data_IF_865783140243
#
_entry.id   IF_865783140243
#
_cell.length_a   1.000
_cell.length_b   1.000
_cell.length_c   1.000
_cell.angle_alpha   90.00
_cell.angle_beta   90.00
_cell.angle_gamma   90.00
#
_symmetry.space_group_name_H-M   'P 1'
#
loop_
_entity.id
_entity.type
_entity.pdbx_description
1 polymer ?
#
# COMPACT_ATOMS: atom_id res chain seq x y z
N UNK A 1 -14.19 -18.58 -9.46
CA UNK A 1 -13.36 -18.61 -10.57
C UNK A 1 -12.09 -19.10 -9.99
N UNK A 2 -12.83 -20.80 -9.42
CA UNK A 2 -11.76 -21.19 -8.14
C UNK A 2 -10.60 -22.41 -8.55
N UNK A 3 -9.72 -21.27 -9.48
CA UNK A 3 -8.03 -21.65 -10.23
C UNK A 3 -7.27 -21.09 -9.01
N UNK A 4 -6.54 -22.27 -8.29
CA UNK A 4 -5.47 -21.31 -7.80
C UNK A 4 -4.38 -21.11 -8.50
N UNK A 5 -4.46 -21.50 -9.77
CA UNK A 5 -3.65 -21.06 -11.00
C UNK A 5 -3.67 -19.63 -11.20
N UNK A 6 -3.16 -18.38 -10.97
CA UNK A 6 -3.06 -17.24 -11.02
C UNK A 6 -2.72 -16.94 -13.05
N UNK A 7 -1.69 -17.79 -13.28
CA UNK A 7 -1.12 -17.49 -14.82
C UNK A 7 -2.08 -17.66 -15.50
N UNK A 8 -3.26 -18.54 -15.30
CA UNK A 8 -4.19 -18.24 -16.74
C UNK A 8 -5.48 -17.34 -16.52
N UNK A 9 -5.26 -16.41 -15.24
CA UNK A 9 -5.92 -14.91 -15.41
C UNK A 9 -5.97 -13.77 -16.00
N UNK A 10 -6.93 -13.09 -16.96
CA UNK A 10 -6.13 -11.67 -16.92
C UNK A 10 -5.63 -11.09 -16.82
N UNK A 11 -4.67 -10.37 -16.98
CA UNK A 11 -3.99 -9.73 -16.23
C UNK A 11 -4.33 -8.32 -15.91
N UNK A 12 -5.32 -8.15 -16.86
CA UNK A 12 -6.15 -6.64 -16.34
C UNK A 12 -7.54 -7.24 -16.12
N UNK A 13 -8.33 -7.31 -14.99
CA UNK A 13 -9.85 -7.35 -14.92
C UNK A 13 -10.75 -6.17 -14.08
N UNK A 14 -11.80 -5.77 -14.69
CA UNK A 14 -12.84 -5.31 -14.01
C UNK A 14 -13.79 -5.79 -13.59
N UNK A 15 -14.11 -5.56 -12.04
CA UNK A 15 -14.64 -5.28 -11.53
C UNK A 15 -16.14 -4.70 -11.23
N UNK A 16 -17.35 -5.07 -11.73
CA UNK A 16 -18.65 -3.83 -11.89
C UNK A 16 -19.95 -4.66 -12.26
N UNK A 17 -20.96 -4.24 -12.47
CA UNK A 17 -21.27 -2.64 -11.90
C UNK A 17 -21.12 -2.46 -10.34
N UNK A 18 -20.69 -1.19 -9.93
CA UNK A 18 -20.22 -0.79 -8.77
C UNK A 18 -21.22 -0.83 -7.84
N UNK A 19 -21.28 -1.45 -6.77
CA UNK A 19 -22.36 -1.34 -5.53
C UNK A 19 -22.75 -0.09 -4.92
N UNK A 20 -23.75 -0.08 -4.68
CA UNK A 20 -24.52 1.59 -4.22
C UNK A 20 -23.62 1.96 -2.91
N UNK A 21 -23.14 1.44 -1.72
CA UNK A 21 -22.26 1.93 -1.05
C UNK A 21 -20.86 2.34 -1.86
N UNK A 22 -20.16 1.69 -2.86
CA UNK A 22 -19.60 2.36 -3.31
C UNK A 22 -19.62 3.66 -3.93
N UNK A 23 -20.95 4.02 -4.53
CA UNK A 23 -21.03 5.29 -5.29
C UNK A 23 -21.28 6.10 -3.95
N UNK A 24 -21.68 5.71 -3.18
CA UNK A 24 -22.39 6.88 -2.06
C UNK A 24 -21.17 6.90 -1.21
N UNK A 25 -20.44 6.37 -0.53
CA UNK A 25 -18.89 6.65 -0.37
C UNK A 25 -18.22 7.57 -1.26
N UNK A 26 -18.25 7.07 -2.97
CA UNK A 26 -17.30 7.85 -3.68
C UNK A 26 -17.99 9.39 -3.44
N UNK A 27 -19.20 9.63 -3.63
CA UNK A 27 -20.35 10.51 -3.66
C UNK A 27 -20.09 11.53 -2.44
N UNK A 28 -19.96 11.11 -1.21
CA UNK A 28 -19.84 11.16 0.01
C UNK A 28 -18.12 12.10 0.17
N UNK A 29 -17.33 11.15 -0.29
CA UNK A 29 -15.75 11.95 0.09
C UNK A 29 -15.54 12.98 -0.99
N UNK A 30 -16.53 13.05 -2.23
CA UNK A 30 -16.31 13.61 -2.95
C UNK A 30 -16.50 15.35 -2.89
N UNK A 31 -17.80 15.00 -1.82
CA UNK A 31 -18.53 16.43 -1.13
C UNK A 31 -18.25 16.96 0.25
N UNK A 32 -17.29 16.24 0.87
CA UNK A 32 -16.84 16.12 1.99
C UNK A 32 -15.72 16.20 2.73
N UNK A 33 -14.66 15.42 2.22
CA UNK A 33 -13.58 15.26 2.19
C UNK A 33 -12.43 15.52 1.24
N UNK A 34 -13.05 15.66 -0.06
CA UNK A 34 -11.77 16.20 -1.22
C UNK A 34 -11.77 17.97 -1.02
N UNK A 35 -12.81 18.71 -1.30
CA UNK A 35 -12.72 20.11 -0.47
C UNK A 35 -12.11 20.09 0.71
N UNK A 36 -11.79 19.27 1.75
CA UNK A 36 -11.22 19.63 3.11
C UNK A 36 -9.77 19.04 2.46
N UNK A 37 -9.28 18.30 2.13
CA UNK A 37 -8.06 18.16 1.41
C UNK A 37 -7.53 19.29 0.43
N UNK A 38 -8.27 19.82 -0.59
CA UNK A 38 -7.80 21.35 -1.54
C UNK A 38 -7.34 22.29 -0.45
N UNK A 39 -8.54 22.53 0.51
CA UNK A 39 -8.18 23.47 1.37
C UNK A 39 -7.06 23.54 2.35
N UNK A 40 -6.71 22.59 2.24
CA UNK A 40 -5.85 21.77 3.19
C UNK A 40 -4.27 22.16 2.96
N UNK A 41 -4.27 21.89 1.66
CA UNK A 41 -3.48 21.57 0.29
C UNK A 41 -3.51 23.17 -0.05
N UNK A 42 -4.09 24.19 -0.23
CA UNK A 42 -3.92 25.43 -0.59
C UNK A 42 -3.29 26.50 0.87
N UNK A 43 -4.04 25.91 1.89
CA UNK A 43 -3.00 26.64 2.99
C UNK A 43 -1.34 26.29 3.20
N UNK A 44 -1.01 24.96 2.97
CA UNK A 44 -0.27 23.99 3.38
C UNK A 44 0.79 25.22 2.21
N UNK A 45 0.62 25.42 0.81
CA UNK A 45 1.22 25.42 -0.24
C UNK A 45 1.26 27.38 0.27
N UNK A 46 0.55 28.10 0.81
CA UNK A 46 0.44 29.48 1.11
C UNK A 46 1.45 29.92 2.39
N UNK A 47 1.44 28.71 3.17
CA UNK A 47 2.42 28.79 4.30
C UNK A 47 3.65 28.01 4.02
N UNK A 48 3.61 27.42 3.31
CA UNK A 48 4.79 27.14 2.54
C UNK A 48 5.51 27.97 1.60
N UNK A 49 5.44 29.02 1.00
CA UNK A 49 5.40 29.95 0.14
C UNK A 49 6.25 31.02 1.14
N UNK A 50 6.28 31.50 2.55
CA UNK A 50 6.38 32.30 3.44
C UNK A 50 6.96 31.81 4.83
N UNK A 51 6.86 30.55 5.18
CA UNK A 51 7.82 30.12 6.16
C UNK A 51 7.31 28.38 6.04
N UNK A 52 8.76 28.31 4.63
CA UNK A 52 8.91 26.64 4.36
C UNK A 52 9.56 26.20 5.53
N UNK A 53 9.88 26.59 6.46
CA UNK A 53 10.65 25.85 7.65
C UNK A 53 9.53 25.55 8.67
N UNK A 54 8.20 25.62 9.03
CA UNK A 54 7.34 25.52 9.48
C UNK A 54 6.54 24.47 9.00
N UNK A 55 6.54 24.21 7.91
CA UNK A 55 6.05 22.88 6.79
C UNK A 55 6.82 21.78 6.87
N UNK A 56 8.34 21.91 7.08
CA UNK A 56 9.54 21.03 6.84
C UNK A 56 9.74 20.71 8.92
N UNK A 57 8.74 21.42 9.51
CA UNK A 57 8.81 20.89 10.56
C UNK A 57 7.77 20.76 11.81
N UNK A 58 6.98 20.17 10.47
CA UNK A 58 5.35 19.84 10.80
C UNK A 58 5.53 18.70 11.16
N UNK A 59 4.90 17.73 12.19
CA UNK A 59 4.39 16.79 12.84
C UNK A 59 2.93 16.08 12.58
N UNK A 60 2.55 15.60 11.11
CA UNK A 60 1.55 15.48 10.23
C UNK A 60 0.54 14.45 10.79
N UNK A 61 1.68 13.56 11.50
CA UNK A 61 1.63 11.67 12.02
C UNK A 61 0.32 11.92 12.99
N UNK A 62 0.00 13.33 13.37
CA UNK A 62 -0.17 13.34 15.01
C UNK A 62 -1.71 13.07 14.39
N UNK A 63 -1.92 13.33 13.30
CA UNK A 63 -3.50 12.92 13.08
C UNK A 63 -3.76 11.14 13.28
N UNK A 64 -2.89 10.31 13.78
CA UNK A 64 -3.06 9.20 13.75
C UNK A 64 -3.39 8.83 15.08
N UNK A 65 -3.12 9.77 15.91
CA UNK A 65 -3.29 9.38 17.09
C UNK A 65 -4.78 9.03 18.03
N UNK A 66 -5.82 10.18 16.82
CA UNK A 66 -7.87 10.03 17.29
C UNK A 66 -7.75 8.06 16.56
N UNK A 67 -7.43 8.05 16.06
CA UNK A 67 -7.10 6.65 15.06
C UNK A 67 -7.59 5.25 15.85
N UNK A 68 -6.68 5.50 17.76
CA UNK A 68 -6.99 4.75 18.12
C UNK A 68 -8.06 3.91 18.73
N UNK A 69 -9.19 4.58 18.26
CA UNK A 69 -10.59 4.51 18.86
C UNK A 69 -11.49 3.36 17.69
N UNK A 70 -10.67 3.17 16.25
CA UNK A 70 -10.81 2.44 15.50
C UNK A 70 -10.09 0.82 15.87
N UNK A 71 -10.80 0.45 16.58
CA UNK A 71 -10.04 -0.76 16.99
C UNK A 71 -9.92 -2.01 16.18
N UNK A 72 -8.86 -2.80 16.34
CA UNK A 72 -8.72 -3.98 15.60
C UNK A 72 -10.30 -5.19 15.59
N UNK A 73 -10.32 -6.26 14.98
CA UNK A 73 -11.13 -6.73 14.59
C UNK A 73 -11.54 -7.44 15.63
N UNK A 74 -12.73 -8.06 16.53
CA UNK A 74 -12.89 -8.75 18.25
C UNK A 74 -12.02 -9.86 17.82
N UNK A 75 -11.13 -10.34 18.98
CA UNK A 75 -10.60 -11.25 19.05
C UNK A 75 -8.96 -11.41 18.49
N UNK A 76 -8.59 -10.09 18.04
CA UNK A 76 -7.32 -9.96 17.27
C UNK A 76 -6.36 -9.70 18.61
N UNK A 77 -4.95 -10.12 18.65
CA UNK A 77 -4.10 -9.73 19.50
C UNK A 77 -3.26 -9.04 18.49
N UNK A 78 -2.89 -7.76 19.30
CA UNK A 78 -1.99 -6.80 19.11
C UNK A 78 -0.79 -6.77 19.81
N UNK A 79 0.34 -6.76 19.13
CA UNK A 79 1.33 -6.83 19.91
C UNK A 79 2.45 -5.81 19.66
N UNK A 80 2.90 -4.83 20.19
CA UNK A 80 3.75 -3.58 19.83
C UNK A 80 4.70 -4.08 20.02
N UNK A 81 5.91 -3.84 19.10
CA UNK A 81 6.76 -4.36 19.07
C UNK A 81 7.94 -3.06 19.06
N UNK A 82 9.04 -2.51 18.35
CA UNK A 82 10.08 -1.82 18.44
C UNK A 82 11.27 -2.25 17.39
N UNK A 83 11.14 -1.93 15.99
CA UNK A 83 11.93 -1.75 14.77
C UNK A 83 13.30 -0.99 15.35
N UNK A 84 15.06 -0.81 15.05
CA UNK A 84 15.78 0.06 15.09
C UNK A 84 15.29 1.22 15.37
N UNK A 85 14.29 1.71 14.22
CA UNK A 85 14.03 3.02 13.85
C UNK A 85 12.63 3.13 13.96
N UNK A 86 11.59 2.74 14.31
CA UNK A 86 10.84 2.74 14.00
C UNK A 86 9.74 2.09 14.67
N UNK A 87 8.38 2.35 15.60
CA UNK A 87 7.55 1.11 15.79
C UNK A 87 6.67 0.50 15.27
N UNK A 88 6.43 -0.52 15.49
CA UNK A 88 6.01 -1.98 14.40
C UNK A 88 4.87 -2.79 15.66
N UNK A 89 3.31 -3.23 15.19
CA UNK A 89 2.85 -3.93 16.11
C UNK A 89 2.37 -5.53 14.66
N UNK A 90 2.58 -6.56 15.68
CA UNK A 90 2.11 -7.84 15.57
C UNK A 90 0.11 -7.81 15.22
N UNK A 91 -0.16 -8.24 14.54
CA UNK A 91 -1.69 -8.21 14.20
C UNK A 91 -1.82 -9.81 14.03
N UNK A 92 -2.27 -10.35 15.31
CA UNK A 92 -2.60 -11.66 14.70
C UNK A 92 -4.17 -12.08 15.23
N UNK A 93 -4.98 -12.29 14.50
CA UNK A 93 -6.63 -12.77 14.61
C UNK A 93 -6.22 -14.02 14.73
N UNK A 94 -7.50 -14.35 15.46
CA UNK A 94 -8.32 -16.06 16.27
C UNK A 94 -7.23 -16.91 14.97
N UNK A 95 -7.52 -16.72 13.74
CA UNK A 95 -7.48 -18.23 12.47
C UNK A 95 -5.93 -17.80 12.27
N UNK A 96 -5.37 -16.81 12.63
CA UNK A 96 -3.65 -16.69 12.45
C UNK A 96 -2.72 -17.08 13.49
N UNK A 97 -3.65 -17.62 14.40
CA UNK A 97 -2.58 -18.06 15.60
C UNK A 97 -1.74 -19.14 15.36
N UNK A 98 -0.55 -19.70 15.99
CA UNK A 98 0.58 -20.29 15.29
C UNK A 98 0.62 -20.39 13.61
N UNK A 99 0.41 -18.96 12.38
CA UNK A 99 1.06 -19.28 11.32
C UNK A 99 2.28 -19.03 11.30
N UNK A 100 2.69 -20.05 9.48
CA UNK A 100 3.98 -19.78 9.76
C UNK A 100 3.77 -18.50 8.48
N UNK A 101 2.90 -17.95 7.74
CA UNK A 101 2.69 -17.29 6.64
C UNK A 101 2.46 -16.21 7.28
N UNK A 102 2.91 -14.54 6.88
CA UNK A 102 3.24 -13.60 7.31
C UNK A 102 3.01 -12.45 6.27
N UNK A 103 2.24 -11.11 6.76
CA UNK A 103 2.00 -10.52 6.04
C UNK A 103 2.99 -9.49 6.58
N UNK A 104 3.74 -8.63 5.62
CA UNK A 104 4.46 -7.09 6.22
C UNK A 104 3.77 -6.07 5.34
N UNK A 105 2.88 -5.50 6.77
CA UNK A 105 1.94 -3.81 5.87
C UNK A 105 2.73 -2.74 6.07
N UNK A 106 2.48 -2.05 4.70
CA UNK A 106 3.34 -0.73 4.85
C UNK A 106 1.45 0.44 4.51
N UNK A 107 1.60 1.24 5.53
CA UNK A 107 0.35 2.19 5.67
C UNK A 107 0.43 2.71 4.68
N UNK A 108 -0.47 3.83 4.05
CA UNK A 108 -0.47 4.87 3.39
C UNK A 108 -0.75 6.03 4.31
N UNK A 109 0.00 6.86 3.29
CA UNK A 109 0.33 7.80 4.94
C UNK A 109 0.41 9.40 3.73
N UNK A 110 0.45 9.40 2.43
CA UNK A 110 0.66 10.64 1.72
C UNK A 110 2.07 10.85 1.61
N UNK A 111 3.06 9.82 2.45
CA UNK A 111 4.49 10.31 2.70
C UNK A 111 4.42 10.93 4.45
N UNK A 112 3.17 11.78 4.71
CA UNK A 112 3.68 12.63 5.54
C UNK A 112 2.53 12.43 7.49
N UNK A 113 1.78 11.48 6.67
CA UNK A 113 0.46 11.12 7.92
C UNK A 113 0.39 9.92 8.14
N UNK A 114 -0.98 9.69 8.84
CA UNK A 114 -1.79 8.51 9.36
C UNK A 114 -0.48 8.25 10.13
N UNK A 115 -0.88 6.11 10.30
CA UNK A 115 0.23 5.16 11.14
C UNK A 115 -0.24 3.92 11.28
N UNK A 116 0.29 3.35 12.79
CA UNK A 116 -0.35 2.21 13.17
C UNK A 116 -1.87 2.18 13.46
N UNK A 117 -2.04 3.41 13.90
CA UNK A 117 -3.67 3.36 14.50
C UNK A 117 -4.82 3.61 13.41
N UNK A 118 -4.25 3.88 12.31
CA UNK A 118 -5.24 4.79 10.73
C UNK A 118 -5.28 2.95 10.53
N UNK A 119 -4.66 1.98 10.30
CA UNK A 119 -4.92 0.71 9.16
C UNK A 119 -4.76 -0.60 10.49
N UNK A 120 -4.45 0.10 11.82
CA UNK A 120 -4.88 -1.37 12.66
C UNK A 120 -6.18 -2.39 12.48
N UNK A 121 -7.05 -1.61 12.21
CA UNK A 121 -8.60 -2.38 11.89
C UNK A 121 -8.53 -2.69 10.44
N UNK A 122 -7.71 -1.91 9.66
CA UNK A 122 -7.85 -2.99 8.27
C UNK A 122 -6.74 -4.37 8.38
N UNK A 123 -5.18 -3.84 9.10
CA UNK A 123 -4.31 -5.20 9.14
C UNK A 123 -4.73 -6.08 9.93
N UNK A 124 -5.81 -6.04 10.82
CA UNK A 124 -6.47 -6.89 11.66
C UNK A 124 -7.28 -7.69 10.83
N UNK A 125 -8.27 -6.94 9.63
CA UNK A 125 -8.69 -7.91 8.41
C UNK A 125 -8.03 -8.60 7.38
N UNK A 126 -7.50 -8.18 6.97
CA UNK A 126 -5.80 -8.97 6.11
C UNK A 126 -5.72 -10.42 6.92
N UNK A 127 -5.09 -10.08 8.46
CA UNK A 127 -4.76 -11.55 9.51
C UNK A 127 -6.09 -11.90 9.11
N UNK A 128 -7.19 -11.42 9.79
CA UNK A 128 -8.44 -12.37 9.78
C UNK A 128 -8.75 -13.24 8.68
N UNK A 129 -8.63 -13.02 7.66
CA UNK A 129 -8.92 -13.31 6.26
C UNK A 129 -8.16 -14.59 5.40
N UNK A 130 -6.76 -13.43 5.90
CA UNK A 130 -5.98 -14.72 4.96
C UNK A 130 -5.39 -15.83 6.23
N UNK A 131 -5.49 -15.66 7.15
CA UNK A 131 -4.92 -16.59 8.20
C UNK A 131 -3.14 -15.98 8.61
N UNK A 132 -2.55 -15.40 7.84
CA UNK A 132 -1.57 -14.62 8.10
C UNK A 132 -0.86 -13.81 9.88
N UNK A 133 -0.23 -13.85 10.19
CA UNK A 133 0.20 -13.13 11.01
C UNK A 133 0.60 -11.56 10.08
N UNK A 134 0.38 -10.87 10.38
CA UNK A 134 0.46 -8.95 10.14
C UNK A 134 1.55 -8.28 10.47
N UNK A 135 2.58 -7.98 10.01
CA UNK A 135 3.75 -7.30 11.08
C UNK A 135 2.92 -5.97 10.25
N UNK A 136 2.19 -4.57 11.09
CA UNK A 136 2.24 -3.44 10.86
C UNK A 136 3.34 -2.61 10.75
N UNK A 137 4.12 -1.91 10.11
CA UNK A 137 5.21 -1.37 10.18
C UNK A 137 4.64 0.24 10.26
N UNK A 138 5.22 1.08 11.31
CA UNK A 138 5.15 2.38 11.49
C UNK A 138 6.02 2.60 11.13
N UNK A 139 6.68 2.97 9.78
CA UNK A 139 8.35 3.53 8.87
C UNK A 139 7.76 4.87 9.27
N UNK A 140 9.33 5.95 9.42
CA UNK A 140 9.15 6.87 9.41
C UNK A 140 8.25 7.93 7.96
N UNK A 141 8.00 8.86 8.36
CA UNK A 141 7.31 9.93 7.30
C UNK A 141 7.99 11.12 7.13
N UNK A 142 7.85 11.69 5.85
CA UNK A 142 8.44 12.96 5.83
C UNK A 142 7.76 13.98 6.53
N UNK A 143 8.15 15.43 6.76
CA UNK A 143 9.57 15.58 6.19
C UNK A 143 10.56 15.24 7.08
N UNK A 144 10.32 14.71 8.52
CA UNK A 144 11.29 13.76 9.03
C UNK A 144 12.41 13.26 8.86
N UNK A 145 11.73 11.89 8.17
CA UNK A 145 12.75 11.31 7.48
C UNK A 145 12.02 11.17 6.12
N UNK A 146 13.69 10.41 5.24
CA UNK A 146 13.43 10.22 3.51
C UNK A 146 12.52 9.25 3.48
N UNK A 147 12.72 8.86 2.13
CA UNK A 147 11.50 8.05 1.33
C UNK A 147 12.61 6.52 1.89
N UNK A 148 14.14 6.74 1.28
CA UNK A 148 15.03 5.87 1.60
C UNK A 148 15.09 5.25 3.16
N UNK A 149 15.07 5.83 4.58
CA UNK A 149 15.08 5.73 5.27
C UNK A 149 13.27 4.97 5.80
N UNK A 150 12.63 5.31 5.26
CA UNK A 150 11.24 4.53 5.68
C UNK A 150 11.24 3.11 4.48
N UNK A 151 12.17 3.17 3.73
CA UNK A 151 12.43 1.75 3.26
C UNK A 151 13.20 0.72 3.61
N UNK A 152 14.33 1.89 4.36
CA UNK A 152 15.19 0.88 5.47
C UNK A 152 14.43 0.54 6.79
N UNK A 153 13.27 0.95 7.28
CA UNK A 153 12.46 0.42 8.18
C UNK A 153 11.71 -0.58 8.00
N UNK A 154 11.57 -0.70 6.45
CA UNK A 154 10.96 -2.25 6.12
C UNK A 154 12.14 -3.44 5.91
N UNK A 155 12.94 -3.32 5.16
CA UNK A 155 14.34 -3.92 5.47
C UNK A 155 14.56 -4.19 6.45
N UNK A 156 14.46 -3.65 7.78
CA UNK A 156 14.58 -4.08 8.70
C UNK A 156 13.46 -5.23 9.62
N UNK A 157 12.70 -4.77 9.24
CA UNK A 157 11.44 -5.26 9.72
C UNK A 157 11.28 -6.83 8.59
N UNK A 158 11.86 -7.37 7.66
CA UNK A 158 11.81 -7.94 6.81
C UNK A 158 12.91 -9.07 7.41
N UNK A 159 13.97 -8.62 7.96
CA UNK A 159 15.19 -8.99 8.87
C UNK A 159 14.77 -9.83 9.95
N UNK A 160 14.05 -8.69 10.56
CA UNK A 160 13.15 -9.38 12.24
C UNK A 160 12.41 -10.51 11.76
N UNK A 161 11.85 -10.42 10.27
CA UNK A 161 10.47 -11.38 10.17
C UNK A 161 11.63 -12.83 9.67
N UNK A 162 12.76 -12.71 8.95
CA UNK A 162 13.08 -13.78 8.54
C UNK A 162 14.26 -14.26 9.74
N UNK A 163 14.53 -13.65 10.65
CA UNK A 163 15.24 -14.18 12.34
C UNK A 163 14.24 -14.71 13.14
N UNK A 164 13.11 -14.70 12.51
CA UNK A 164 12.50 -15.19 13.80
C UNK A 164 11.89 -16.29 13.17
N UNK A 165 12.43 -17.11 11.97
CA UNK A 165 12.01 -18.48 11.32
C UNK A 165 11.56 -18.34 10.35
N UNK A 166 10.91 -17.55 9.61
CA UNK A 166 9.81 -17.30 8.75
C UNK A 166 10.22 -17.25 7.18
N UNK A 167 10.20 -18.38 6.42
CA UNK A 167 11.01 -18.43 5.31
C UNK A 167 10.57 -17.60 4.44
N UNK A 168 11.00 -16.92 3.50
CA UNK A 168 10.72 -15.54 2.77
C UNK A 168 10.03 -15.62 1.69
N UNK A 169 9.27 -17.28 1.39
CA UNK A 169 8.57 -17.70 0.58
C UNK A 169 7.00 -17.89 1.13
N UNK A 170 6.91 -17.50 2.21
CA UNK A 170 5.56 -17.01 3.31
C UNK A 170 5.51 -15.91 3.34
N UNK A 171 6.10 -15.03 2.99
CA UNK A 171 5.93 -13.22 3.41
C UNK A 171 5.50 -12.65 2.46
N UNK A 172 4.23 -12.15 2.72
CA UNK A 172 3.84 -10.99 1.30
C UNK A 172 4.43 -9.76 1.61
N UNK A 173 4.36 -9.18 0.98
CA UNK A 173 4.49 -7.26 1.16
C UNK A 173 3.24 -7.03 0.57
N UNK A 174 2.35 -6.18 1.61
CA UNK A 174 1.31 -5.65 1.17
C UNK A 174 1.21 -3.79 1.70
N UNK A 175 1.06 -3.20 0.82
CA UNK A 175 0.64 -1.77 1.04
C UNK A 175 -0.26 -0.95 0.54
N UNK A 176 -0.40 0.14 1.13
CA UNK A 176 -1.13 0.84 -0.33
C UNK A 176 -1.37 2.59 -0.23
N UNK A 177 -1.12 3.09 -1.46
CA UNK A 177 -1.02 4.26 -1.11
C UNK A 177 0.54 4.23 -1.53
N UNK A 178 0.92 5.42 -0.93
CA UNK A 178 2.04 5.60 -0.03
C UNK A 178 2.64 4.72 0.27
N UNK A 179 2.05 3.42 0.90
CA UNK A 179 2.90 2.35 1.57
C UNK A 179 2.45 1.02 0.32
N UNK A 180 2.07 1.81 -0.83
CA UNK A 180 2.85 0.59 -2.18
C UNK A 180 3.98 1.03 -2.58
N UNK A 181 4.40 2.15 -2.08
CA UNK A 181 5.59 2.85 -3.26
C UNK A 181 6.90 1.83 -1.67
N UNK A 182 6.68 2.00 -0.56
CA UNK A 182 7.53 1.63 0.13
C UNK A 182 7.70 0.18 0.40
N UNK A 183 6.38 -0.97 0.27
CA UNK A 183 5.98 -2.04 -0.51
C UNK A 183 6.96 -2.28 -1.30
N UNK A 184 7.14 -1.90 -2.53
CA UNK A 184 7.63 -2.10 -3.20
C UNK A 184 9.32 -1.83 -3.51
N UNK A 185 9.47 -0.49 -2.68
CA UNK A 185 10.61 -0.17 -2.60
C UNK A 185 11.51 -1.17 -2.04
N UNK A 186 11.05 -1.53 -0.44
CA UNK A 186 11.05 -2.21 0.17
C UNK A 186 11.92 -3.74 -0.63
N UNK A 187 11.34 -4.53 -1.57
CA UNK A 187 11.03 -5.65 -1.90
C UNK A 187 12.52 -5.67 -2.95
N UNK A 188 13.02 -3.96 -3.93
CA UNK A 188 13.83 -4.08 -4.24
C UNK A 188 15.80 -4.07 -3.79
N UNK A 189 15.03 -2.85 -2.61
CA UNK A 189 16.32 -2.95 -1.62
C UNK A 189 16.75 -4.21 -0.76
N UNK A 190 15.76 -5.61 -0.33
CA UNK A 190 15.58 -7.02 0.11
C UNK A 190 16.74 -7.74 -1.32
N UNK A 191 16.10 -7.77 -2.80
CA UNK A 191 16.75 -8.38 -3.46
C UNK A 191 18.13 -7.62 -4.13
N UNK A 192 18.45 -5.86 -3.67
CA UNK A 192 19.72 -5.58 -4.21
C UNK A 192 20.56 -5.80 -2.94
N UNK A 193 19.94 -6.08 -1.64
CA UNK A 193 20.76 -6.83 -0.07
C UNK A 193 21.01 -8.39 -0.88
N UNK A 194 20.88 -8.73 -1.37
CA UNK A 194 21.39 -10.40 -2.08
C UNK A 194 20.47 -11.18 -1.21
N UNK A 195 19.54 -11.11 -0.34
CA UNK A 195 18.00 -11.38 0.13
C UNK A 195 17.09 -11.97 -0.77
N UNK A 196 16.87 -13.36 -0.17
CA UNK A 196 15.61 -13.59 -1.13
C UNK A 196 14.18 -12.94 -0.86
N UNK A 197 13.48 -12.28 -1.70
CA UNK A 197 12.68 -11.86 -2.16
C UNK A 197 11.50 -12.20 -1.42
N UNK A 198 10.64 -11.68 -0.80
CA UNK A 198 9.28 -12.05 -0.36
C UNK A 198 8.55 -13.22 -1.99
N UNK A 199 7.39 -13.55 -1.06
CA UNK A 199 6.57 -14.56 -2.13
C UNK A 199 5.68 -13.77 -3.14
N UNK A 200 5.52 -12.61 -3.05
CA UNK A 200 4.69 -11.57 -3.60
C UNK A 200 4.60 -10.27 -3.08
N UNK A 201 3.61 -9.54 -3.53
CA UNK A 201 3.35 -7.97 -3.22
C UNK A 201 1.50 -7.93 -3.62
N UNK A 202 1.16 -6.55 -2.28
CA UNK A 202 -0.84 -6.58 -3.16
C UNK A 202 -0.38 -5.21 -2.53
N UNK A 203 -0.77 -4.81 -3.82
CA UNK A 203 -1.03 -2.86 -3.88
C UNK A 203 -2.05 -2.57 -3.96
N UNK A 204 -2.21 -1.52 -3.04
CA UNK A 204 -3.47 -1.31 -2.97
C UNK A 204 -3.58 0.42 -3.31
N UNK A 205 -4.53 0.49 -4.83
CA UNK A 205 -4.06 1.84 -4.89
C UNK A 205 -3.35 2.63 -4.67
N UNK A 206 -1.56 2.13 -5.04
CA UNK A 206 -0.64 1.98 -4.94
C UNK A 206 -0.06 3.76 -5.56
N UNK A 207 0.66 4.18 -4.88
CA UNK A 207 1.50 5.60 -5.50
C UNK A 207 2.57 5.29 -5.99
N UNK A 208 3.02 5.34 -6.97
CA UNK A 208 4.83 4.25 -7.53
C UNK A 208 5.11 5.27 -8.55
N UNK A 209 4.85 6.31 -9.40
CA UNK A 209 5.42 6.66 -10.32
C UNK A 209 5.17 8.54 -9.79
N UNK A 210 6.76 9.08 -10.10
CA UNK A 210 6.81 10.09 -10.15
C UNK A 210 6.08 11.44 -10.97
N UNK A 211 6.17 10.90 -12.21
CA UNK A 211 5.29 11.57 -13.41
C UNK A 211 3.81 11.89 -13.15
N UNK A 212 4.14 13.37 -13.06
CA UNK A 212 2.39 13.77 -12.84
C UNK A 212 1.30 14.27 -14.20
N UNK A 213 2.23 13.79 -15.12
CA UNK A 213 1.27 13.60 -16.20
C UNK A 213 0.56 12.20 -16.60
N UNK A 214 1.11 11.18 -15.43
CA UNK A 214 0.41 9.48 -15.92
C UNK A 214 -1.07 10.00 -14.97
N UNK A 215 -0.73 10.86 -13.74
CA UNK A 215 -2.02 11.40 -13.04
C UNK A 215 -3.15 12.29 -13.56
N UNK A 216 -2.43 13.25 -14.40
CA UNK A 216 -3.02 13.97 -14.82
C UNK A 216 -4.21 13.00 -15.89
N UNK A 217 -3.39 12.58 -16.73
CA UNK A 217 -4.23 12.18 -17.80
C UNK A 217 -5.01 10.92 -17.28
N UNK A 218 -4.87 10.47 -16.10
CA UNK A 218 -5.71 9.60 -15.51
C UNK A 218 -7.18 10.87 -14.92
N UNK A 219 -6.73 11.96 -14.08
CA UNK A 219 -8.04 12.57 -13.64
C UNK A 219 -8.52 13.43 -14.89
N UNK A 220 -8.18 13.50 -16.02
CA UNK A 220 -8.64 14.12 -17.32
C UNK A 220 -10.22 12.65 -18.16
N UNK A 221 -9.59 11.63 -17.70
CA UNK A 221 -10.82 10.60 -17.94
C UNK A 221 -11.55 10.02 -16.76
N UNK A 222 -11.30 10.33 -15.72
CA UNK A 222 -12.12 9.93 -14.59
C UNK A 222 -11.61 10.79 -13.18
N UNK A 223 -12.59 11.42 -12.74
CA UNK A 223 -12.36 11.97 -11.93
C UNK A 223 -11.93 11.62 -10.19
N UNK A 224 -11.25 12.05 -9.63
CA UNK A 224 -10.55 11.65 -8.27
C UNK A 224 -11.46 12.33 -7.35
N UNK A 225 -11.97 11.23 -6.26
CA UNK A 225 -12.98 11.57 -5.54
C UNK A 225 -12.45 12.01 -4.53
N UNK A 226 -11.17 11.59 -3.94
CA UNK A 226 -10.65 11.96 -3.01
C UNK A 226 -9.51 13.21 -2.61
N UNK A 227 -9.07 12.76 -3.98
CA UNK A 227 -7.71 13.98 -3.94
C UNK A 227 -7.71 14.78 -5.13
N UNK A 228 -7.54 16.20 -5.09
CA UNK A 228 -7.23 17.13 -5.93
C UNK A 228 -5.82 16.43 -6.46
N UNK A 229 -5.66 16.96 -7.45
CA UNK A 229 -4.33 16.69 -8.73
C UNK A 229 -3.11 17.62 -7.87
N UNK A 230 -3.97 18.93 -7.33
CA UNK A 230 -2.64 19.71 -6.85
C UNK A 230 -2.29 18.88 -5.36
N UNK A 231 -2.90 18.11 -4.67
CA UNK A 231 -2.66 18.07 -3.31
C UNK A 231 -1.60 16.73 -3.36
N UNK A 232 -1.57 16.04 -4.56
CA UNK A 232 -0.20 14.79 -5.06
C UNK A 232 0.74 15.96 -5.16
N UNK A 233 0.98 16.75 -6.57
CA UNK A 233 1.94 17.58 -6.85
C UNK A 233 2.60 18.08 -5.78
N UNK A 234 1.93 19.13 -4.35
CA UNK A 234 2.57 19.44 -3.47
C UNK A 234 3.41 18.18 -2.54
N UNK A 235 2.48 17.49 -2.41
CA UNK A 235 3.15 16.25 -1.36
C UNK A 235 4.92 15.67 -2.58
N UNK A 236 4.91 15.91 -3.52
CA UNK A 236 6.06 15.59 -3.96
C UNK A 236 7.10 16.45 -3.60
N UNK A 237 7.03 18.01 -3.88
CA UNK A 237 7.50 18.70 -4.67
C UNK A 237 8.05 19.66 -3.22
N UNK A 238 6.92 19.48 -1.74
CA UNK A 238 7.47 19.75 -0.42
C UNK A 238 7.54 18.77 0.11
N UNK A 239 7.16 17.64 0.45
CA UNK A 239 7.56 16.73 1.21
C UNK A 239 8.89 15.59 0.96
N UNK A 240 8.66 14.96 -0.25
CA UNK A 240 9.05 13.96 -0.95
C UNK A 240 10.46 14.31 -1.30
N UNK A 241 10.44 15.69 -1.90
CA UNK A 241 11.92 16.73 -1.93
C UNK A 241 12.79 17.35 -1.34
N UNK A 242 11.98 17.65 -0.27
CA UNK A 242 12.25 18.94 1.14
C UNK A 242 12.49 20.09 0.69
N UNK A 243 11.14 20.17 -0.38
CA UNK A 243 11.06 21.74 -1.35
C UNK A 243 12.18 22.05 -2.07
N UNK A 244 12.99 21.14 -3.18
CA UNK A 244 13.57 20.79 -4.12
C UNK A 244 15.28 20.75 -3.50
N UNK A 245 15.44 20.60 -1.75
CA UNK A 245 17.12 20.06 -1.50
C UNK A 245 17.36 18.67 -1.93
N UNK A 246 16.41 17.96 -1.95
CA UNK A 246 16.80 16.54 -2.26
C UNK A 246 16.53 15.91 -3.62
N UNK A 247 16.94 15.36 -4.22
CA UNK A 247 16.52 14.98 -5.68
C UNK A 247 15.20 14.20 -5.62
N UNK A 248 14.31 13.90 -6.91
CA UNK A 248 13.37 13.91 -6.96
C UNK A 248 13.36 12.11 -6.62
N UNK A 249 12.90 11.61 -5.58
CA UNK A 249 13.37 10.08 -5.61
C UNK A 249 12.65 9.34 -6.24
N UNK A 250 13.72 8.10 -6.69
CA UNK A 250 13.35 7.28 -7.39
C UNK A 250 11.81 6.28 -7.17
N UNK A 251 11.07 6.12 -8.24
CA UNK A 251 9.78 5.71 -7.56
C UNK A 251 10.06 4.11 -8.61
N UNK A 252 8.98 3.15 -8.24
CA UNK A 252 8.63 2.16 -8.55
C UNK A 252 8.77 1.52 -9.86
N UNK A 253 8.31 2.72 -10.48
CA UNK A 253 7.80 2.63 -12.41
C UNK A 253 8.93 2.76 -12.54
N UNK A 254 10.15 3.47 -12.26
CA UNK A 254 11.43 4.30 -12.62
C UNK A 254 12.56 3.05 -12.44
N UNK A 255 12.95 2.46 -11.16
CA UNK A 255 13.83 1.28 -11.00
C UNK A 255 13.99 0.34 -12.07
N UNK A 256 14.80 -0.53 -11.54
CA UNK A 256 14.82 -1.95 -12.34
C UNK A 256 14.18 -2.89 -11.45
N UNK A 257 13.03 -3.41 -11.60
CA UNK A 257 11.68 -4.38 -11.56
C UNK A 257 12.23 -5.96 -11.51
N UNK A 258 13.79 -6.09 -12.23
CA UNK A 258 13.67 -7.80 -12.38
C UNK A 258 13.70 -8.41 -10.75
N UNK A 259 13.55 -9.97 -10.99
CA UNK A 259 13.50 -10.61 -10.02
C UNK A 259 12.77 -10.34 -8.88
N UNK A 260 11.59 -9.81 -8.75
CA UNK A 260 10.53 -9.62 -8.06
C UNK A 260 9.63 -10.54 -8.73
N UNK A 261 8.97 -11.09 -6.87
CA UNK A 261 7.66 -11.69 -7.16
C UNK A 261 6.41 -11.13 -7.92
N UNK A 262 5.39 -11.83 -7.65
CA UNK A 262 4.12 -12.07 -8.51
C UNK A 262 3.73 -10.84 -7.63
N UNK A 263 2.73 -10.14 -8.18
CA UNK A 263 2.23 -8.67 -7.77
C UNK A 263 0.54 -8.73 -8.24
N UNK A 264 -0.41 -8.48 -7.48
CA UNK A 264 -1.51 -8.13 -7.09
C UNK A 264 -1.56 -6.61 -6.69
N UNK A 265 -2.41 -5.72 -7.51
CA UNK A 265 -2.60 -4.26 -7.90
C UNK A 265 -4.08 -4.53 -7.74
N UNK A 266 -4.60 -3.70 -7.06
CA UNK A 266 -6.09 -3.44 -6.68
C UNK A 266 -6.47 -1.99 -6.80
N UNK A 267 -7.26 -0.95 -7.60
CA UNK A 267 -7.72 0.16 -7.79
C UNK A 267 -8.81 0.41 -8.50
N UNK A 268 -9.42 1.87 -7.61
CA UNK A 268 -10.73 2.37 -7.97
C UNK A 268 -10.43 3.34 -9.57
N UNK A 269 -12.03 3.21 -10.07
CA UNK A 269 -11.74 3.90 -11.24
C UNK A 269 -11.90 5.25 -11.14
N UNK A 270 -12.32 5.61 -9.93
CA UNK A 270 -12.75 7.08 -9.23
C UNK A 270 -11.31 7.64 -8.43
N UNK A 271 -10.01 7.29 -8.71
CA UNK A 271 -8.60 7.62 -8.35
C UNK A 271 -7.55 7.79 -9.62
N UNK A 272 -6.86 8.76 -9.08
CA UNK A 272 -6.05 9.24 -10.43
C UNK A 272 -5.03 8.12 -10.83
N UNK A 273 -4.03 7.62 -9.39
CA UNK A 273 -3.58 6.60 -9.55
C UNK A 273 -4.02 5.07 -9.78
N UNK A 274 -4.55 4.98 -10.56
CA UNK A 274 -4.98 3.97 -11.53
C UNK A 274 -3.89 4.03 -12.75
N UNK A 275 -3.40 4.90 -13.00
CA UNK A 275 -2.57 5.06 -14.28
C UNK A 275 -1.24 4.78 -13.75
N UNK A 276 -0.57 4.80 -12.00
CA UNK A 276 0.32 4.44 -12.02
C UNK A 276 0.40 3.17 -11.55
N UNK A 277 -0.76 2.45 -11.28
CA UNK A 277 -1.02 1.02 -11.02
C UNK A 277 -0.72 0.04 -12.60
N UNK A 278 -1.22 0.73 -13.48
CA UNK A 278 -1.07 0.23 -14.73
C UNK A 278 0.46 0.47 -15.32
N UNK A 279 0.69 1.38 -14.87
CA UNK A 279 2.55 1.82 -15.75
C UNK A 279 3.07 0.47 -14.88
N UNK A 280 3.33 0.62 -13.15
CA UNK A 280 3.99 -0.33 -12.44
C UNK A 280 3.63 -1.91 -12.46
N UNK A 281 2.11 -2.11 -13.10
CA UNK A 281 2.41 -3.60 -14.10
C UNK A 281 3.11 -3.88 -15.01
N UNK A 282 2.73 -2.95 -15.69
CA UNK A 282 3.21 -2.99 -17.43
C UNK A 282 5.02 -3.04 -17.00
N UNK A 283 5.24 -2.29 -16.38
CA UNK A 283 7.31 -2.58 -16.10
C UNK A 283 7.42 -3.42 -15.66
N UNK A 284 6.77 -4.00 -14.47
CA UNK A 284 6.91 -5.43 -13.63
C UNK A 284 6.88 -6.99 -14.88
N UNK A 285 5.83 -6.77 -15.91
CA UNK A 285 5.43 -7.73 -16.95
C UNK A 285 7.07 -7.54 -17.76
N UNK A 286 7.19 -6.28 -18.10
CA UNK A 286 8.38 -5.84 -18.95
C UNK A 286 9.60 -6.79 -18.37
N UNK A 287 9.93 -6.35 -17.03
CA UNK A 287 10.88 -6.87 -16.29
C UNK A 287 10.93 -8.70 -15.90
N UNK A 288 9.41 -9.40 -16.59
CA UNK A 288 9.54 -10.91 -16.49
C UNK A 288 8.78 -10.92 -14.88
N UNK A 289 8.26 -9.80 -14.19
CA UNK A 289 7.73 -10.57 -13.39
C UNK A 289 6.01 -10.49 -13.21
N UNK A 290 5.12 -11.68 -12.86
CA UNK A 290 3.93 -11.91 -13.05
C UNK A 290 3.42 -10.17 -12.50
N UNK A 291 2.50 -9.42 -13.31
CA UNK A 291 1.36 -8.65 -12.42
C UNK A 291 -0.24 -8.72 -12.54
N UNK A 292 -1.03 -8.60 -11.88
CA UNK A 292 -2.35 -8.72 -12.42
C UNK A 292 -2.97 -6.97 -11.54
N UNK A 293 -3.68 -6.24 -12.20
CA UNK A 293 -4.78 -5.42 -12.34
C UNK A 293 -5.70 -5.33 -11.72
N UNK A 294 -6.52 -5.07 -11.01
CA UNK A 294 -8.13 -5.05 -10.81
C UNK A 294 -8.67 -3.79 -10.81
N UNK A 295 -8.94 -3.05 -11.37
CA UNK A 295 -10.09 -2.40 -11.73
C UNK A 295 -10.98 -1.97 -10.94
N UNK A 296 -11.78 -1.52 -10.08
CA UNK A 296 -13.06 -1.36 -9.45
C UNK A 296 -13.98 -0.13 -9.35
N UNK A 297 -15.04 -0.68 -10.39
CA UNK A 297 -16.02 0.56 -10.87
C UNK A 297 -16.57 1.61 -9.50
N UNK A 298 -16.44 2.62 -9.59
CA UNK A 298 -16.88 3.80 -9.03
C UNK A 298 -15.97 4.07 -7.61
N UNK A 299 -15.06 2.72 -7.39
CA UNK A 299 -14.62 2.83 -5.96
C UNK A 299 -13.76 4.16 -5.97
N UNK A 300 -13.60 4.26 -4.43
CA UNK A 300 -12.61 5.21 -4.89
C UNK A 300 -11.03 4.69 -4.07
N UNK A 301 -10.19 5.96 -3.82
CA UNK A 301 -9.04 5.45 -3.40
C UNK A 301 -9.04 4.69 -1.70
N UNK A 302 -8.55 3.40 -1.70
CA UNK A 302 -8.68 2.71 -0.71
C UNK A 302 -9.81 2.27 -0.45
N UNK A 303 -10.66 1.93 -1.16
CA UNK A 303 -12.36 1.51 -1.25
C UNK A 303 -12.03 0.27 -0.34
N UNK A 304 -11.02 -0.13 -0.05
CA UNK A 304 -11.09 -1.85 1.06
C UNK A 304 -11.04 -1.13 2.60
N UNK A 305 -10.85 -0.13 2.47
CA UNK A 305 -10.92 0.11 4.06
C UNK A 305 -12.47 0.00 4.62
N UNK A 306 -13.31 -0.04 3.87
CA UNK A 306 -14.89 0.33 3.67
C UNK A 306 -15.58 -0.89 3.84
N UNK A 307 -14.72 -2.09 4.18
CA UNK A 307 -15.22 -3.86 4.38
C UNK A 307 -16.45 -3.88 5.27
N UNK A 308 -16.55 -3.08 6.18
CA UNK A 308 -17.30 -3.25 7.23
C UNK A 308 -18.86 -3.14 6.67
N UNK A 309 -19.01 -2.21 5.40
CA UNK A 309 -20.41 -1.83 4.62
C UNK A 309 -19.87 -1.86 3.34
N UNK A 310 -19.25 -2.32 2.75
CA UNK A 310 -19.01 -2.44 1.35
C UNK A 310 -18.59 -3.73 0.95
N UNK A 311 -19.94 -3.95 -0.03
CA UNK A 311 -19.97 -5.42 -0.54
C UNK A 311 -18.52 -5.67 -1.55
N UNK A 312 -18.19 -4.62 -2.50
CA UNK A 312 -17.07 -4.32 -3.67
C UNK A 312 -15.57 -4.53 -2.21
N UNK A 313 -15.56 -3.81 -1.50
CA UNK A 313 -14.39 -4.15 -0.55
C UNK A 313 -14.39 -5.36 -0.14
N UNK A 314 -15.76 -6.44 0.44
CA UNK A 314 -15.11 -7.52 0.59
C UNK A 314 -14.63 -8.61 -0.58
N UNK A 315 -15.43 -8.05 -1.63
CA UNK A 315 -14.49 -8.93 -2.61
C UNK A 315 -13.99 -9.09 -2.85
N UNK A 316 -12.92 -7.38 -2.83
CA UNK A 316 -11.65 -7.11 -3.18
C UNK A 316 -10.55 -7.65 -2.14
N UNK A 317 -11.04 -8.02 -0.58
CA UNK A 317 -10.55 -8.72 0.32
C UNK A 317 -10.30 -10.62 -0.19
N UNK A 318 -11.21 -11.19 -1.14
CA UNK A 318 -11.77 -12.03 -1.42
C UNK A 318 -10.74 -12.46 -2.22
N UNK A 319 -10.49 -11.33 -3.31
CA UNK A 319 -9.48 -11.63 -3.87
C UNK A 319 -7.57 -11.18 -3.60
N UNK A 320 -8.06 -10.75 -2.53
CA UNK A 320 -6.45 -10.43 -1.83
C UNK A 320 -6.35 -11.63 -1.30
N UNK A 321 -6.95 -12.82 -0.85
CA UNK A 321 -6.93 -13.93 -0.49
C UNK A 321 -6.49 -14.53 -1.35
N UNK A 322 -7.37 -15.09 -1.95
CA UNK A 322 -7.04 -15.91 -3.41
C UNK A 322 -5.35 -15.95 -3.84
N UNK A 323 -5.12 -14.47 -4.21
CA UNK A 323 -3.55 -14.03 -4.61
C UNK A 323 -2.72 -14.32 -3.10
N UNK A 324 -3.43 -14.64 -1.90
CA UNK A 324 -1.85 -14.34 -0.77
C UNK A 324 -1.80 -15.94 -1.06
N UNK A 325 -2.25 -16.71 -1.24
CA UNK A 325 -2.96 -18.24 -1.33
C UNK A 325 -2.04 -18.62 -2.49
N UNK A 326 -1.98 -18.00 -3.31
CA UNK A 326 -1.14 -18.29 -5.13
C UNK A 326 0.58 -18.55 -4.47
N UNK A 327 0.62 -16.82 -3.94
CA UNK A 327 2.05 -16.53 -3.99
C UNK A 327 2.84 -17.35 -2.60
N UNK A 328 1.89 -17.78 -1.41
CA UNK A 328 2.50 -18.45 -0.65
C UNK A 328 3.04 -20.08 -0.60
N UNK A 329 1.89 -20.69 -1.98
CA UNK A 329 1.99 -21.96 -2.02
C UNK A 329 2.66 -22.67 -3.21
N UNK A 330 3.00 -21.72 -3.97
CA UNK A 330 4.01 -21.89 -5.58
C UNK A 330 5.55 -22.76 -4.97
N UNK A 331 5.81 -22.74 -3.71
CA UNK A 331 7.19 -23.84 -3.96
C UNK A 331 6.58 -24.63 -2.64
N UNK A 332 5.94 -25.68 -3.34
CA UNK A 332 6.37 -26.61 -2.74
C UNK A 332 7.67 -27.48 -3.84
N UNK A 333 9.22 -27.36 -3.83
CA UNK A 333 9.36 -28.15 -4.85
C UNK A 333 9.36 -29.68 -4.84
N UNK A 334 8.80 -29.75 -5.64
CA UNK A 334 8.18 -31.09 -5.98
C UNK A 334 9.74 -32.21 -6.73
N UNK A 335 9.75 -32.98 -5.74
CA UNK A 335 10.21 -34.18 -6.28
C UNK A 335 11.01 -34.59 -8.10
N UNK A 336 11.59 -34.16 -8.53
CA UNK A 336 12.52 -34.56 -9.28
C UNK A 336 12.41 -36.02 -9.74
N UNK A 337 11.10 -35.99 -10.67
CA UNK A 337 10.89 -37.51 -11.38
C UNK A 337 11.91 -37.93 -11.41
N UNK A 338 12.12 -39.33 -11.15
CA UNK A 338 12.86 -40.58 -11.55
C UNK A 338 13.62 -40.60 -12.74
#
# INVERSE_FOLDING_TARGET
MNSLDWTHRPTDLEFGPAAWQSRLLGGLTAVFVRPVIALLTLIGMVVNRFHPELVQRGRYDIIDGPFRAFRALPGTTVTPIRLDDCDAEWIVAPRAQGSDRVIIYFHGSALITLGLNSHRRWASKLSAATGARVLNVGYRLAPQALIEDAIADGVCAYRMVLAAGVDAEKIVFAGDSAGGLIATGTALAVRDAGLQVPAGQILLSPLTSSDMNLKYNAMLEHRDVLFPFMAVKYLYDVFATKNGTHPVPEMPTEADLHGLGPTLLQVGNNEMLRNDSFALADALRAAGALAWVQVWDKAMHMFQLSFDVNPDARKAVDEIVDFFEYATTQHQPGEVAS
#
